data_IF_659159907647
#
_entry.id   IF_659159907647
#
_cell.length_a   1.000
_cell.length_b   1.000
_cell.length_c   1.000
_cell.angle_alpha   90.00
_cell.angle_beta   90.00
_cell.angle_gamma   90.00
#
_symmetry.space_group_name_H-M   'P 1'
#
loop_
_entity.id
_entity.type
_entity.pdbx_description
1 polymer ?
#
# COMPACT_ATOMS: atom_id res chain seq x y z
N UNK A 1 -21.72 0.35 7.73
CA UNK A 1 -21.84 -0.78 8.45
C UNK A 1 -20.45 -1.00 8.73
N UNK A 2 -19.41 -1.63 7.82
CA UNK A 2 -18.62 -1.99 8.32
C UNK A 2 -17.06 -0.68 8.85
N UNK A 3 -17.04 0.62 8.39
CA UNK A 3 -16.35 1.46 8.71
C UNK A 3 -16.99 1.80 10.11
N UNK A 4 -18.23 1.94 10.45
CA UNK A 4 -18.96 2.12 11.82
C UNK A 4 -18.32 1.11 12.68
N UNK A 5 -18.21 -0.28 12.27
CA UNK A 5 -17.75 -1.11 13.09
C UNK A 5 -16.56 -1.03 13.71
N UNK A 6 -15.35 -0.66 12.76
CA UNK A 6 -14.22 -0.40 12.62
C UNK A 6 -13.97 1.05 13.67
N UNK A 7 -14.89 1.73 13.48
CA UNK A 7 -14.81 2.62 14.90
C UNK A 7 -14.96 2.43 16.06
N UNK A 8 -16.41 1.91 16.06
CA UNK A 8 -16.38 1.25 17.48
C UNK A 8 -15.76 0.59 18.36
N UNK A 9 -14.73 -0.34 17.47
CA UNK A 9 -13.68 -0.95 17.51
C UNK A 9 -12.50 -0.80 18.01
N UNK A 10 -12.35 0.32 16.97
CA UNK A 10 -10.99 1.17 17.15
C UNK A 10 -9.88 0.35 16.64
N UNK A 11 -10.50 -0.05 15.54
CA UNK A 11 -9.78 -0.89 14.66
C UNK A 11 -9.38 -0.28 13.38
N UNK A 12 -7.98 -0.40 12.82
CA UNK A 12 -7.51 -0.40 11.35
C UNK A 12 -8.34 -0.51 9.96
N UNK A 13 -8.74 0.11 9.53
CA UNK A 13 -9.17 -0.41 8.24
C UNK A 13 -8.20 -0.96 6.97
N UNK A 14 -8.48 -2.13 6.08
CA UNK A 14 -7.51 -2.54 5.37
C UNK A 14 -8.35 -1.97 4.06
N UNK A 15 -8.90 -1.06 3.07
CA UNK A 15 -9.64 -1.09 2.32
C UNK A 15 -8.81 -1.40 0.60
N UNK A 16 -9.65 -2.20 0.46
CA UNK A 16 -9.53 -2.42 -1.22
C UNK A 16 -10.72 -1.46 -2.24
N UNK A 17 -10.03 -0.97 -2.89
CA UNK A 17 -10.44 0.12 -4.20
C UNK A 17 -10.19 -0.21 -5.52
N UNK A 18 -10.57 -0.49 -5.92
CA UNK A 18 -10.60 -0.39 -7.90
C UNK A 18 -11.54 0.37 -8.75
N UNK A 19 -11.25 1.34 -9.31
CA UNK A 19 -12.61 1.98 -10.47
C UNK A 19 -13.54 2.58 -9.55
N UNK A 20 -13.16 3.15 -8.47
CA UNK A 20 -14.07 3.62 -7.45
C UNK A 20 -13.15 4.80 -6.47
N UNK A 21 -12.36 5.21 -7.02
CA UNK A 21 -11.28 6.09 -5.69
C UNK A 21 -12.49 6.86 -4.87
N UNK A 22 -13.26 8.07 -5.95
CA UNK A 22 -14.35 9.21 -5.59
C UNK A 22 -14.80 8.19 -4.82
N UNK A 23 -15.78 7.26 -4.87
CA UNK A 23 -16.82 7.05 -3.61
C UNK A 23 -15.48 6.25 -2.41
N UNK A 24 -14.82 6.22 -2.57
CA UNK A 24 -13.60 5.50 -1.70
C UNK A 24 -13.70 6.87 -0.75
N UNK A 25 -13.50 7.74 -1.28
CA UNK A 25 -12.36 8.92 -0.87
C UNK A 25 -14.23 9.77 0.22
N UNK A 26 -14.92 10.02 -0.91
CA UNK A 26 -16.26 10.57 0.09
C UNK A 26 -17.07 9.40 1.25
N UNK A 27 -17.36 8.10 1.54
CA UNK A 27 -17.24 7.25 2.31
C UNK A 27 -16.05 7.57 4.02
N UNK A 28 -14.97 6.93 3.31
CA UNK A 28 -13.82 7.75 4.45
C UNK A 28 -13.82 8.86 4.84
N UNK A 29 -14.55 10.35 4.25
CA UNK A 29 -14.53 11.32 4.67
C UNK A 29 -15.85 11.24 5.78
N UNK A 30 -16.61 10.81 5.47
CA UNK A 30 -17.95 10.58 6.40
C UNK A 30 -17.61 9.59 7.82
N UNK A 31 -16.81 8.91 7.45
CA UNK A 31 -16.45 7.65 8.17
C UNK A 31 -14.82 7.83 8.41
N UNK A 32 -14.24 8.79 8.82
CA UNK A 32 -12.64 8.80 9.17
C UNK A 32 -12.11 7.85 10.40
N UNK A 33 -11.00 7.19 9.85
CA UNK A 33 -10.50 5.71 10.19
C UNK A 33 -9.02 5.97 10.01
N UNK A 34 -8.17 5.01 10.70
CA UNK A 34 -7.11 4.77 10.31
C UNK A 34 -6.38 3.99 9.72
N UNK A 35 -6.29 3.71 8.28
CA UNK A 35 -5.93 2.42 7.57
C UNK A 35 -5.23 2.21 6.18
N UNK A 36 -5.28 1.33 5.70
CA UNK A 36 -4.01 1.55 4.45
C UNK A 36 -5.39 1.17 3.19
N UNK A 37 -4.69 1.72 1.99
CA UNK A 37 -5.38 1.59 0.40
C UNK A 37 -4.80 0.29 0.24
N UNK A 38 -4.96 -0.69 0.18
CA UNK A 38 -4.27 -2.07 -0.14
C UNK A 38 -4.75 -2.00 -1.92
N UNK A 39 -3.30 -2.94 -2.38
CA UNK A 39 -2.90 -2.90 -3.70
C UNK A 39 -3.17 -1.80 -4.56
N UNK A 40 -2.27 -0.60 -4.01
CA UNK A 40 -2.52 0.46 -4.94
C UNK A 40 -2.77 0.63 -5.76
N UNK A 41 -3.38 0.85 -6.80
CA UNK A 41 -3.69 1.04 -8.58
C UNK A 41 -4.22 2.37 -9.19
N UNK A 42 -4.18 3.35 -8.61
CA UNK A 42 -4.39 4.82 -9.29
C UNK A 42 -3.61 5.44 -9.23
N UNK A 43 -3.97 6.98 -9.66
CA UNK A 43 -2.88 7.92 -9.71
C UNK A 43 -2.07 8.54 -8.66
N UNK A 44 -0.95 8.96 -9.13
CA UNK A 44 -0.12 9.58 -7.73
C UNK A 44 -1.07 11.20 -7.21
N UNK A 45 -1.74 11.24 -8.13
CA UNK A 45 -2.69 12.71 -7.66
C UNK A 45 -3.73 11.80 -6.23
N UNK A 46 -3.76 10.86 -6.97
CA UNK A 46 -5.18 10.05 -5.94
C UNK A 46 -4.63 9.36 -4.62
N UNK A 47 -3.24 9.13 -4.91
CA UNK A 47 -2.22 8.94 -2.96
C UNK A 47 -2.20 9.72 -2.62
N UNK A 48 -1.50 11.41 -3.26
CA UNK A 48 -1.74 12.16 -2.20
C UNK A 48 -2.89 12.93 -1.23
N UNK A 49 -3.86 12.44 -2.15
CA UNK A 49 -5.01 12.56 -1.32
C UNK A 49 -5.58 11.91 -0.29
N UNK A 50 -5.44 10.52 -0.53
CA UNK A 50 -5.54 9.43 0.52
C UNK A 50 -4.62 9.68 1.59
N UNK A 51 -3.23 10.29 1.27
CA UNK A 51 -2.08 10.27 2.45
C UNK A 51 -2.58 11.46 2.88
N UNK A 52 -3.16 12.67 2.41
CA UNK A 52 -3.55 14.00 2.88
C UNK A 52 -4.49 13.48 3.90
N UNK A 53 -5.52 12.50 3.97
CA UNK A 53 -6.98 11.80 4.81
C UNK A 53 -5.83 10.77 5.79
N UNK A 54 -4.72 10.93 6.23
CA UNK A 54 -4.07 10.17 7.00
C UNK A 54 -3.88 8.64 6.46
N UNK A 55 -4.01 8.00 5.63
CA UNK A 55 -4.11 6.81 4.95
C UNK A 55 -2.72 5.89 4.19
N UNK A 56 -2.23 5.10 4.73
CA UNK A 56 -0.76 4.39 3.77
C UNK A 56 -1.59 3.65 2.59
N UNK A 57 -0.13 3.94 2.18
CA UNK A 57 -0.31 3.28 1.10
C UNK A 57 0.65 1.97 0.34
N UNK A 58 -0.30 0.64 0.06
CA UNK A 58 0.06 -0.78 0.48
C UNK A 58 0.23 -0.70 -1.44
N UNK A 59 1.76 -1.39 -1.47
CA UNK A 59 2.56 -1.63 -2.92
C UNK A 59 2.38 -2.94 -2.71
N UNK A 60 2.22 -3.80 -4.18
CA UNK A 60 2.54 -5.23 -4.11
C UNK A 60 3.40 -5.56 -5.19
N UNK A 61 3.80 -6.58 -5.57
CA UNK A 61 5.03 -6.62 -6.82
C UNK A 61 4.45 -6.23 -8.31
N UNK A 62 3.20 -5.29 -8.32
CA UNK A 62 2.69 -4.75 -9.40
C UNK A 62 3.96 -3.66 -9.99
N UNK A 63 4.53 -2.88 -8.70
CA UNK A 63 5.42 -2.17 -9.05
C UNK A 63 6.77 -2.75 -9.81
N UNK A 64 6.94 -4.09 -10.11
CA UNK A 64 7.65 -4.86 -11.22
C UNK A 64 7.23 -5.03 -12.65
N UNK A 65 6.40 -4.70 -12.69
CA UNK A 65 5.42 -5.15 -14.00
C UNK A 65 5.71 -3.75 -14.84
N UNK A 66 6.19 -4.52 -16.21
CA UNK A 66 6.58 -3.59 -17.49
C UNK A 66 5.64 -2.29 -17.44
N UNK A 67 4.19 -2.56 -17.26
CA UNK A 67 3.22 -1.74 -17.56
C UNK A 67 2.45 -0.77 -16.83
N UNK A 68 3.03 -0.69 -14.91
CA UNK A 68 2.35 -0.39 -13.92
C UNK A 68 3.16 1.46 -13.73
N UNK A 69 3.13 2.24 -14.93
CA UNK A 69 3.14 3.75 -14.73
C UNK A 69 2.30 3.99 -14.00
N UNK A 70 1.15 3.80 -13.08
CA UNK A 70 0.51 4.87 -12.39
C UNK A 70 1.15 4.41 -11.08
N UNK A 71 0.89 2.66 -10.51
CA UNK A 71 1.65 2.78 -8.82
C UNK A 71 3.10 3.14 -9.11
N UNK A 72 3.83 2.99 -10.09
CA UNK A 72 5.51 3.76 -9.87
C UNK A 72 5.08 5.34 -9.84
N UNK A 73 4.37 6.24 -10.59
CA UNK A 73 4.52 7.27 -10.24
C UNK A 73 3.40 7.78 -8.99
N UNK A 74 2.89 6.68 -8.48
CA UNK A 74 2.30 7.45 -7.44
C UNK A 74 2.97 6.77 -5.73
N UNK A 75 4.17 5.73 -5.98
CA UNK A 75 5.25 5.49 -5.36
C UNK A 75 6.20 6.13 -5.65
N UNK A 76 6.73 6.89 -6.62
CA UNK A 76 7.70 8.56 -6.30
C UNK A 76 7.03 9.70 -5.17
N UNK A 77 5.61 9.46 -5.07
CA UNK A 77 4.85 10.68 -4.49
C UNK A 77 4.91 10.77 -3.33
N UNK A 78 4.40 9.05 -3.15
CA UNK A 78 4.08 8.99 -1.01
C UNK A 78 5.45 8.75 -0.34
N UNK A 79 5.28 9.60 0.79
CA UNK A 79 6.46 9.78 1.59
C UNK A 79 6.64 8.30 2.80
N UNK A 80 8.06 8.18 2.72
CA UNK A 80 8.39 7.11 2.96
C UNK A 80 7.40 6.37 4.57
N UNK A 81 7.28 7.56 5.39
CA UNK A 81 6.13 7.55 6.51
C UNK A 81 5.12 7.04 6.59
N UNK A 82 4.41 6.50 4.79
CA UNK A 82 3.34 6.22 4.89
C UNK A 82 2.83 5.55 3.97
N UNK A 83 3.95 5.02 3.53
CA UNK A 83 4.27 3.38 2.59
C UNK A 83 4.01 1.83 3.39
N UNK A 84 3.14 1.19 2.71
CA UNK A 84 3.61 -0.22 3.40
C UNK A 84 3.63 -1.26 2.09
N UNK A 85 4.30 -2.71 2.93
CA UNK A 85 4.80 -3.59 1.69
C UNK A 85 3.96 -4.80 2.10
N UNK A 86 3.45 -4.97 0.39
CA UNK A 86 2.71 -6.58 0.95
C UNK A 86 3.23 -7.44 -0.43
N UNK A 87 2.10 -8.24 0.14
CA UNK A 87 2.37 -9.39 -1.33
C UNK A 87 0.79 -9.76 -2.25
N UNK A 88 -0.34 -9.24 -1.59
CA UNK A 88 -1.51 -9.50 -1.89
C UNK A 88 -1.49 -11.15 -2.36
N UNK A 89 -0.31 -11.90 -1.83
CA UNK A 89 -0.71 -13.39 -2.56
C UNK A 89 -1.84 -13.79 -1.96
N UNK A 90 -2.54 -15.13 -3.01
CA UNK A 90 -1.51 -15.96 -4.03
C UNK A 90 -1.44 -15.00 -5.22
N UNK A 91 -1.58 -13.83 -5.76
CA UNK A 91 -2.02 -13.06 -6.79
C UNK A 91 -0.68 -12.50 -6.78
N UNK A 92 -0.56 -11.23 -7.64
CA UNK A 92 0.48 -9.55 -7.75
C UNK A 92 1.70 -10.50 -7.72
N UNK A 93 2.77 -11.93 -8.25
CA UNK A 93 3.59 -12.32 -8.19
C UNK A 93 4.32 -10.94 -8.97
N UNK A 94 5.78 -10.81 -8.86
CA UNK A 94 6.39 -9.84 -9.04
C UNK A 94 7.60 -10.60 -9.75
N UNK A 95 8.00 -9.67 -11.03
CA UNK A 95 8.91 -10.33 -12.42
C UNK A 95 9.72 -10.55 -11.22
N UNK A 96 10.52 -11.93 -11.93
CA UNK A 96 10.41 -12.53 -13.03
C UNK A 96 9.33 -13.91 -13.04
N UNK A 97 8.60 -13.58 -11.74
CA UNK A 97 8.11 -14.81 -11.47
C UNK A 97 6.30 -14.45 -11.88
N UNK A 98 5.76 -13.44 -12.47
CA UNK A 98 4.39 -13.18 -13.49
C UNK A 98 3.51 -14.35 -13.79
N UNK A 99 2.62 -14.64 -13.26
CA UNK A 99 2.37 -15.71 -14.04
C UNK A 99 1.85 -17.41 -13.02
N UNK A 100 2.68 -16.84 -12.00
CA UNK A 100 3.05 -18.11 -10.78
C UNK A 100 2.51 -17.50 -9.61
N UNK A 101 1.78 -18.47 -9.17
CA UNK A 101 1.52 -18.11 -7.38
C UNK A 101 2.51 -17.76 -6.55
N UNK A 102 2.21 -16.39 -6.44
CA UNK A 102 2.80 -15.39 -5.51
C UNK A 102 2.74 -15.89 -3.79
N UNK A 103 3.94 -15.55 -2.88
CA UNK A 103 4.03 -15.65 -1.52
C UNK A 103 5.00 -15.18 -1.19
N UNK A 104 4.99 -14.98 0.40
CA UNK A 104 5.80 -14.13 0.78
C UNK A 104 6.91 -14.00 0.87
N UNK A 105 7.59 -15.18 0.53
CA UNK A 105 9.25 -15.06 -0.14
C UNK A 105 10.23 -14.68 -1.27
N UNK A 106 9.01 -13.52 -2.16
CA UNK A 106 8.87 -12.89 -3.19
C UNK A 106 9.18 -11.36 -2.94
N UNK A 107 8.76 -11.37 -1.66
CA UNK A 107 8.54 -9.55 -0.92
C UNK A 107 9.97 -8.91 -1.73
N UNK A 108 11.48 -9.49 -0.88
CA UNK A 108 12.26 -9.01 -1.77
C UNK A 108 12.26 -8.28 -3.09
N UNK A 109 11.72 -8.93 -4.29
CA UNK A 109 11.75 -8.49 -5.64
C UNK A 109 10.71 -6.93 -5.62
N UNK A 110 9.79 -6.88 -4.85
CA UNK A 110 8.90 -5.86 -4.48
C UNK A 110 9.95 -4.39 -4.04
N UNK A 111 10.74 -5.04 -2.64
CA UNK A 111 11.69 -4.17 -1.70
C UNK A 111 12.94 -3.43 -2.64
N UNK A 112 13.16 -4.72 -3.68
CA UNK A 112 14.30 -3.77 -4.13
C UNK A 112 13.47 -2.71 -5.48
N UNK A 113 12.37 -3.34 -5.75
CA UNK A 113 12.42 -1.99 -7.00
C UNK A 113 11.38 -0.69 -6.52
N UNK A 114 11.10 -0.87 -4.68
CA UNK A 114 10.50 0.63 -4.22
C UNK A 114 11.99 1.18 -3.94
N UNK A 115 13.13 0.51 -3.17
CA UNK A 115 14.23 0.92 -3.21
C UNK A 115 14.74 1.87 -4.48
N UNK A 116 14.85 1.31 -5.61
CA UNK A 116 15.18 2.05 -6.85
C UNK A 116 14.54 3.30 -7.33
N UNK A 117 13.20 2.68 -6.85
CA UNK A 117 12.10 4.23 -7.38
C UNK A 117 12.31 5.47 -6.06
N UNK A 118 12.46 5.29 -5.27
CA UNK A 118 12.42 5.89 -4.01
C UNK A 118 14.21 6.71 -3.76
N UNK A 119 15.19 5.82 -4.18
CA UNK A 119 16.36 6.70 -4.40
C UNK A 119 17.12 6.74 -3.07
N UNK A 120 16.72 5.87 -2.52
CA UNK A 120 17.25 4.61 -0.70
C UNK A 120 17.49 2.85 -1.23
N UNK A 121 17.90 2.78 0.48
CA UNK A 121 18.55 1.19 0.24
C UNK A 121 17.24 0.28 0.58
N UNK A 122 17.42 -0.76 0.50
CA UNK A 122 16.53 -2.01 0.20
C UNK A 122 16.09 -1.99 1.87
N UNK A 123 17.09 -1.93 2.81
CA UNK A 123 17.38 -1.91 4.37
C UNK A 123 15.97 -0.63 4.61
N UNK A 124 16.45 0.59 4.14
CA UNK A 124 15.82 1.61 4.77
C UNK A 124 14.15 1.58 4.29
N UNK A 125 13.61 0.63 3.06
CA UNK A 125 12.45 0.21 2.81
C UNK A 125 11.91 -0.73 3.89
N UNK A 126 12.66 -1.73 4.51
CA UNK A 126 12.06 -2.52 5.44
C UNK A 126 11.96 -1.83 6.36
N UNK A 127 12.64 -0.96 7.02
CA UNK A 127 12.40 -0.77 8.29
C UNK A 127 11.19 0.23 8.54
N UNK A 128 11.09 1.42 7.19
CA UNK A 128 10.19 2.52 7.53
C UNK A 128 9.18 1.78 7.05
N UNK A 129 8.67 0.57 6.09
CA UNK A 129 7.49 -0.22 6.12
C UNK A 129 7.06 -0.99 7.20
N UNK A 130 8.16 -1.79 8.19
CA UNK A 130 8.14 -2.26 9.16
C UNK A 130 7.48 -1.15 10.30
N UNK A 131 7.57 -0.31 10.65
CA UNK A 131 7.80 0.86 11.47
C UNK A 131 6.49 1.60 11.41
N UNK A 132 5.91 1.55 10.16
CA UNK A 132 4.76 1.73 9.84
C UNK A 132 3.83 0.84 9.78
N UNK A 133 3.66 -0.49 9.58
CA UNK A 133 2.89 -1.76 9.92
C UNK A 133 2.80 -1.45 11.30
N UNK A 134 3.79 -1.67 12.12
CA UNK A 134 3.77 -1.84 13.32
C UNK A 134 2.91 -0.80 14.30
N UNK A 135 2.79 0.47 13.64
CA UNK A 135 2.24 1.58 14.00
C UNK A 135 0.81 1.88 13.91
N UNK A 136 0.30 1.05 12.35
CA UNK A 136 -0.81 0.83 11.77
C UNK A 136 -1.72 -0.63 12.58
N UNK A 137 -1.13 -1.40 12.58
CA UNK A 137 -1.77 -2.38 13.24
C UNK A 137 -1.05 -2.85 14.98
N UNK A 138 -0.57 -1.69 15.31
CA UNK A 138 -0.26 -2.21 16.55
C UNK A 138 0.18 -3.51 16.90
N UNK A 139 0.91 -3.87 16.46
CA UNK A 139 2.14 -5.59 16.29
C UNK A 139 3.75 -5.03 16.66
N UNK A 140 4.30 -5.95 17.26
CA UNK A 140 5.68 -5.97 17.37
C UNK A 140 6.22 -6.62 15.96
N UNK A 141 7.04 -6.78 15.51
CA UNK A 141 7.67 -7.32 14.66
C UNK A 141 9.46 -7.59 15.04
#
# INVERSE_FOLDING_TARGET
AQMQLAAERKLPVVIHSRDAAADTMEILRQYPANGVIHCFGYSAEVAQEFVQMGYYIGFTGVLTFTNARKPLAALAKVPLNRLLLETDCPYMAPVPNRGKRCDSSMLPLTVAKMAEIQGVSEQEIVDHTRKNACRLFGIML
#
